data_IF_792136995155
#
_entry.id   IF_792136995155
#
_cell.length_a   1.000
_cell.length_b   1.000
_cell.length_c   1.000
_cell.angle_alpha   90.00
_cell.angle_beta   90.00
_cell.angle_gamma   90.00
#
_symmetry.space_group_name_H-M   'P 1'
#
loop_
_entity.id
_entity.type
_entity.pdbx_description
1 polymer ?
#
# COMPACT_ATOMS: atom_id res chain seq x y z
N UNK A 1 -29.93 13.00 1.56
CA UNK A 1 -30.80 14.29 1.57
C UNK A 1 -29.48 15.25 1.13
N UNK A 2 -29.97 16.25 0.14
CA UNK A 2 -28.18 16.92 -0.24
C UNK A 2 -28.93 18.34 0.18
N UNK A 3 -27.87 19.11 0.76
CA UNK A 3 -27.95 20.17 0.91
C UNK A 3 -27.67 20.94 -0.33
N UNK A 4 -28.61 21.86 -0.98
CA UNK A 4 -28.33 22.53 -2.62
C UNK A 4 -28.15 24.09 -1.36
N UNK A 5 -27.10 24.55 -0.94
CA UNK A 5 -26.62 25.87 -0.76
C UNK A 5 -26.41 26.75 -2.08
N UNK A 6 -27.69 27.83 -1.92
CA UNK A 6 -28.27 29.04 -3.01
C UNK A 6 -27.03 29.80 -2.53
N UNK A 7 -26.22 30.29 -3.77
CA UNK A 7 -25.34 31.49 -3.96
C UNK A 7 -26.39 32.55 -4.00
N UNK A 8 -26.50 33.29 -2.82
CA UNK A 8 -26.77 34.82 -2.84
C UNK A 8 -25.56 35.40 -3.17
N UNK A 9 -26.05 36.47 -4.00
CA UNK A 9 -24.75 37.43 -4.29
C UNK A 9 -24.72 38.57 -3.20
N UNK A 10 -23.72 38.50 -2.58
CA UNK A 10 -23.17 39.61 -1.10
C UNK A 10 -23.19 39.14 -0.06
N UNK A 11 -23.38 37.87 0.11
CA UNK A 11 -22.99 37.08 1.78
C UNK A 11 -21.81 36.44 1.93
N UNK A 12 -21.31 36.94 2.84
CA UNK A 12 -19.94 36.34 3.30
C UNK A 12 -19.37 34.39 3.02
N UNK A 13 -18.97 34.08 2.52
CA UNK A 13 -18.95 32.73 2.20
C UNK A 13 -18.62 31.85 3.70
N UNK A 14 -19.33 31.21 4.11
CA UNK A 14 -18.73 30.32 4.91
C UNK A 14 -18.04 29.11 4.90
N UNK A 15 -17.36 28.74 6.30
CA UNK A 15 -16.05 28.39 6.41
C UNK A 15 -15.53 26.79 5.60
N UNK A 16 -16.62 26.40 4.96
CA UNK A 16 -16.08 25.42 3.42
C UNK A 16 -17.19 24.92 2.99
N UNK A 17 -17.36 25.39 1.29
CA UNK A 17 -18.02 25.19 0.50
C UNK A 17 -17.94 23.95 -0.19
N UNK A 18 -18.72 22.50 0.18
CA UNK A 18 -18.45 21.69 -0.74
C UNK A 18 -19.54 21.72 -1.97
N UNK A 19 -18.46 22.39 -3.37
CA UNK A 19 -19.32 22.14 -4.45
C UNK A 19 -19.76 21.02 -5.40
N UNK A 20 -20.48 20.73 -5.18
CA UNK A 20 -20.59 19.48 -6.15
C UNK A 20 -21.09 19.46 -7.63
N UNK A 21 -20.43 19.31 -8.53
CA UNK A 21 -20.42 19.45 -10.45
C UNK A 21 -20.00 18.29 -10.85
N UNK A 22 -21.00 17.22 -11.49
CA UNK A 22 -20.90 16.54 -12.27
C UNK A 22 -20.44 15.08 -11.69
N UNK A 23 -20.67 14.72 -10.51
CA UNK A 23 -20.28 13.60 -9.81
C UNK A 23 -18.53 14.46 -9.13
N UNK A 24 -18.28 15.46 -8.98
CA UNK A 24 -16.91 15.50 -8.37
C UNK A 24 -16.93 16.53 -7.13
N UNK A 25 -16.81 16.31 -5.95
CA UNK A 25 -17.02 16.79 -5.14
C UNK A 25 -15.58 18.00 -5.14
N UNK A 26 -15.44 19.42 -5.21
CA UNK A 26 -15.08 20.06 -5.32
C UNK A 26 -14.89 20.73 -3.46
N UNK A 27 -14.30 20.36 -2.93
CA UNK A 27 -13.74 21.29 -1.73
C UNK A 27 -13.21 22.20 -1.33
N UNK A 28 -14.27 23.25 -1.54
CA UNK A 28 -13.56 24.52 -1.06
C UNK A 28 -12.79 25.16 0.06
N UNK A 29 -11.41 25.39 0.14
CA UNK A 29 -10.90 26.08 1.46
C UNK A 29 -10.18 27.06 1.72
N UNK A 30 -10.65 27.80 2.32
CA UNK A 30 -9.52 28.85 2.38
C UNK A 30 -8.10 28.28 3.57
N UNK A 31 -7.03 28.60 2.32
CA UNK A 31 -5.97 27.82 3.37
C UNK A 31 -4.94 28.51 4.27
N UNK A 32 -5.52 30.51 4.62
CA UNK A 32 -4.83 30.51 4.98
C UNK A 32 -4.77 31.10 6.95
N UNK A 33 -5.23 29.68 7.39
CA UNK A 33 -5.35 29.36 9.13
C UNK A 33 -3.90 28.09 9.11
N UNK A 34 -2.87 28.19 8.89
CA UNK A 34 -2.02 26.97 8.90
C UNK A 34 -1.44 27.20 10.56
N UNK A 35 -1.60 28.24 11.65
CA UNK A 35 -1.62 28.04 13.01
C UNK A 35 -2.99 29.12 13.28
N UNK A 36 -3.15 28.76 14.67
CA UNK A 36 -3.88 29.60 15.46
C UNK A 36 -3.20 30.57 15.63
N UNK A 37 -3.38 31.64 15.99
CA UNK A 37 -2.63 32.65 16.45
C UNK A 37 -3.51 33.87 17.95
N UNK A 38 -4.65 33.05 18.24
CA UNK A 38 -5.89 33.59 19.02
C UNK A 38 -5.79 32.70 20.19
N UNK A 39 -6.35 33.50 21.06
CA UNK A 39 -6.07 32.67 22.09
C UNK A 39 -7.92 31.59 22.67
N UNK A 40 -8.73 32.57 21.98
CA UNK A 40 -9.81 32.13 22.00
C UNK A 40 -10.80 31.16 20.98
N UNK A 41 -9.54 30.94 20.37
CA UNK A 41 -10.08 30.08 19.20
C UNK A 41 -9.98 28.63 19.15
N UNK A 42 -11.13 27.90 18.97
CA UNK A 42 -10.52 25.89 19.02
C UNK A 42 -9.20 25.53 18.70
N UNK A 43 -8.17 25.54 19.06
CA UNK A 43 -7.11 24.82 18.51
C UNK A 43 -7.29 23.96 17.18
N UNK A 44 -8.41 23.08 17.03
CA UNK A 44 -8.27 21.86 16.25
C UNK A 44 -9.16 22.51 14.66
N UNK A 45 -9.20 24.12 15.12
CA UNK A 45 -9.31 24.71 13.29
C UNK A 45 -7.84 24.81 12.66
N UNK A 46 -7.04 25.06 13.15
CA UNK A 46 -5.62 24.67 12.70
C UNK A 46 -5.58 23.49 12.06
N UNK A 47 -4.66 23.64 10.64
CA UNK A 47 -4.58 22.36 10.04
C UNK A 47 -3.28 21.44 11.02
N UNK A 48 -2.51 22.00 11.36
CA UNK A 48 -1.22 21.61 11.96
C UNK A 48 -1.84 21.04 13.49
N UNK A 49 -2.47 21.73 14.13
CA UNK A 49 -3.00 21.28 15.74
C UNK A 49 -3.71 20.16 15.35
N UNK A 50 -4.47 19.87 14.46
CA UNK A 50 -5.19 19.02 14.36
C UNK A 50 -4.46 17.73 13.83
N UNK A 51 -3.40 17.60 12.91
CA UNK A 51 -2.71 16.94 12.61
C UNK A 51 -1.84 16.24 14.13
N UNK A 52 -1.36 17.18 14.77
CA UNK A 52 -0.47 16.35 15.63
C UNK A 52 -1.73 15.79 16.67
N UNK A 53 -2.86 16.46 16.73
CA UNK A 53 -4.43 15.21 17.66
C UNK A 53 -4.27 14.31 17.26
N UNK A 54 -4.65 14.15 15.95
CA UNK A 54 -4.58 13.07 15.09
C UNK A 54 -3.67 12.00 15.32
N UNK A 55 -1.93 12.27 15.48
CA UNK A 55 -1.37 11.39 15.96
C UNK A 55 -1.50 10.77 17.05
N UNK A 56 -1.65 11.54 18.05
CA UNK A 56 -1.96 11.54 19.61
C UNK A 56 -2.76 10.54 19.81
N UNK A 57 -4.01 10.71 19.02
CA UNK A 57 -5.58 9.94 19.16
C UNK A 57 -5.16 8.38 18.66
N UNK A 58 -4.72 8.45 17.26
CA UNK A 58 -4.33 7.25 16.42
C UNK A 58 -3.14 6.35 17.47
N UNK A 59 -1.89 7.06 18.21
CA UNK A 59 -1.01 6.17 19.19
C UNK A 59 -1.97 6.18 20.66
N UNK A 60 -2.21 6.59 20.70
CA UNK A 60 -3.18 6.49 22.34
C UNK A 60 -3.84 4.96 21.80
N UNK A 61 -4.92 4.88 21.06
CA UNK A 61 -5.77 3.87 20.08
C UNK A 61 -5.41 2.60 19.88
N UNK A 62 -3.89 2.83 19.11
CA UNK A 62 -3.33 1.32 18.60
C UNK A 62 -2.80 1.07 20.04
N UNK A 63 -2.27 1.52 20.77
CA UNK A 63 -1.44 1.29 22.63
C UNK A 63 -2.70 0.57 23.06
N UNK A 64 -3.55 1.51 23.60
CA UNK A 64 -4.61 0.84 24.32
C UNK A 64 -4.89 -0.45 23.52
N UNK A 65 -5.24 -0.58 22.16
CA UNK A 65 -5.40 -2.01 21.52
C UNK A 65 -4.50 -2.92 21.64
N UNK A 66 -2.88 -2.73 22.00
CA UNK A 66 -2.07 -3.29 22.21
C UNK A 66 -2.06 -4.18 23.95
N UNK A 67 -2.47 -3.32 24.23
CA UNK A 67 -2.09 -3.42 25.47
C UNK A 67 -3.17 -4.59 26.19
N UNK A 68 -4.77 -4.25 25.75
CA UNK A 68 -5.40 -5.32 25.75
C UNK A 68 -5.81 -6.61 25.02
N UNK A 69 -5.06 -6.74 23.77
CA UNK A 69 -4.46 -7.92 23.03
C UNK A 69 -2.83 -8.18 23.16
N UNK A 70 -2.64 -7.61 24.21
CA UNK A 70 -1.36 -8.30 24.65
C UNK A 70 -1.21 -9.77 25.18
N UNK A 71 -2.16 -10.14 25.60
CA UNK A 71 -2.08 -11.69 26.22
C UNK A 71 -2.03 -12.58 24.91
N UNK A 72 -2.45 -11.97 23.31
CA UNK A 72 -2.66 -12.98 22.60
C UNK A 72 -1.40 -13.06 21.66
N UNK A 73 -0.52 -12.41 22.05
CA UNK A 73 0.93 -12.30 21.89
C UNK A 73 0.24 -11.67 19.76
N UNK A 74 -0.67 -11.04 19.71
CA UNK A 74 -0.68 -10.50 18.55
C UNK A 74 0.44 -9.41 17.82
N UNK A 75 0.92 -9.51 16.71
CA UNK A 75 1.95 -8.58 15.83
C UNK A 75 1.28 -6.85 16.01
N UNK A 76 1.65 -6.32 15.56
CA UNK A 76 1.80 -4.43 15.96
C UNK A 76 0.93 -4.47 15.01
N UNK A 77 1.19 -4.92 13.80
CA UNK A 77 0.34 -4.47 12.64
C UNK A 77 -1.02 -4.59 12.90
N UNK A 78 -1.30 -5.85 13.70
CA UNK A 78 -2.86 -6.22 13.80
C UNK A 78 -3.13 -5.12 14.59
N UNK A 79 -2.61 -4.73 15.40
CA UNK A 79 -3.30 -3.71 16.97
C UNK A 79 -3.21 -2.52 16.39
N UNK A 80 -2.29 -2.29 15.07
CA UNK A 80 -2.78 -0.61 14.29
C UNK A 80 -3.90 -0.88 13.69
N UNK A 81 -3.93 -2.34 13.05
CA UNK A 81 -5.18 -1.73 12.25
C UNK A 81 -6.17 -1.65 12.77
N UNK A 82 -6.51 -2.75 13.93
CA UNK A 82 -7.58 -2.60 14.91
C UNK A 82 -8.05 -1.08 15.55
N UNK A 83 -6.93 -0.44 16.05
CA UNK A 83 -7.07 0.88 16.87
C UNK A 83 -7.42 1.87 15.70
N UNK A 84 -7.00 1.53 14.34
CA UNK A 84 -7.49 2.84 13.41
C UNK A 84 -9.43 2.24 12.79
N UNK A 85 -9.57 1.08 12.59
CA UNK A 85 -10.99 0.69 12.66
C UNK A 85 -11.50 1.17 13.76
N UNK A 86 -11.62 0.82 14.72
CA UNK A 86 -12.28 1.97 16.25
C UNK A 86 -12.36 3.37 15.81
N UNK A 87 -11.34 4.04 15.48
CA UNK A 87 -11.13 5.49 15.04
C UNK A 87 -12.35 5.84 14.03
N UNK A 88 -11.96 4.59 13.24
CA UNK A 88 -13.18 4.86 11.53
C UNK A 88 -14.27 4.66 11.81
N UNK A 89 -14.61 4.62 10.47
CA UNK A 89 -16.36 5.03 10.60
C UNK A 89 -17.20 3.61 11.18
N UNK A 90 -16.51 2.53 11.09
CA UNK A 90 -17.26 1.41 11.76
C UNK A 90 -17.48 1.34 13.41
N UNK A 91 -16.69 2.61 14.20
CA UNK A 91 -16.92 2.64 15.63
C UNK A 91 -17.51 4.00 16.06
N UNK A 92 -15.95 4.61 16.47
CA UNK A 92 -15.89 6.57 16.71
C UNK A 92 -16.68 7.01 15.67
N UNK A 93 -16.28 7.00 14.27
CA UNK A 93 -16.40 7.70 13.28
C UNK A 93 -18.01 7.49 12.94
N UNK A 94 -18.49 6.36 13.28
CA UNK A 94 -19.88 6.44 12.95
C UNK A 94 -20.92 7.88 13.62
N UNK A 95 -20.10 8.39 14.61
CA UNK A 95 -21.26 9.75 14.43
C UNK A 95 -20.39 10.89 13.94
N UNK A 96 -21.11 11.66 13.09
CA UNK A 96 -20.82 13.06 12.63
C UNK A 96 -20.25 14.18 13.21
N UNK A 97 -20.58 13.78 14.89
CA UNK A 97 -19.82 15.00 15.79
C UNK A 97 -18.45 14.40 16.09
N UNK A 98 -18.16 13.22 15.99
CA UNK A 98 -16.97 12.87 16.46
C UNK A 98 -15.92 12.87 14.80
N UNK A 99 -16.28 12.59 14.00
CA UNK A 99 -15.85 12.79 12.01
C UNK A 99 -15.79 13.88 11.96
N UNK A 100 -16.36 15.07 12.37
CA UNK A 100 -16.54 16.38 12.39
C UNK A 100 -15.25 17.38 12.90
N UNK A 101 -15.17 16.49 13.96
CA UNK A 101 -14.18 17.21 15.04
C UNK A 101 -13.02 16.91 14.92
N UNK A 102 -12.86 15.31 14.60
CA UNK A 102 -11.45 15.09 14.79
C UNK A 102 -10.80 14.84 13.80
N UNK A 103 -11.74 13.96 12.34
CA UNK A 103 -11.47 13.88 11.44
C UNK A 103 -11.88 14.71 10.08
N UNK A 104 -12.43 15.99 9.99
CA UNK A 104 -12.80 17.12 8.94
C UNK A 104 -11.31 16.65 8.18
N UNK A 105 -12.38 17.32 6.36
CA UNK A 105 -12.03 16.39 5.17
C UNK A 105 -10.64 17.24 4.81
N UNK A 106 -10.12 18.18 5.44
CA UNK A 106 -8.90 19.01 5.52
C UNK A 106 -7.81 18.73 6.07
N UNK A 107 -7.90 18.01 7.41
CA UNK A 107 -7.02 17.12 8.27
C UNK A 107 -6.75 15.73 7.65
N UNK A 108 -8.11 15.08 6.72
CA UNK A 108 -7.38 13.70 6.03
C UNK A 108 -6.56 13.80 4.57
N UNK A 109 -6.38 15.31 4.35
CA UNK A 109 -5.40 14.99 2.98
C UNK A 109 -4.13 15.50 3.34
N UNK A 110 -4.19 16.04 4.37
CA UNK A 110 -2.21 15.89 5.28
C UNK A 110 -1.90 14.88 5.78
N UNK A 111 -3.05 14.24 6.82
CA UNK A 111 -2.64 12.80 7.22
C UNK A 111 -2.38 11.79 5.66
N UNK A 112 -3.43 11.58 4.99
CA UNK A 112 -2.95 11.24 3.95
C UNK A 112 -1.46 11.41 3.05
N UNK A 113 -1.32 12.60 3.29
CA UNK A 113 0.40 13.06 2.77
C UNK A 113 1.31 12.12 3.44
N UNK A 114 1.60 12.53 4.72
CA UNK A 114 2.28 11.81 5.93
C UNK A 114 2.28 10.42 5.82
N UNK A 115 0.97 9.93 5.58
CA UNK A 115 0.94 8.31 5.71
C UNK A 115 1.49 7.51 4.73
N UNK A 116 1.26 8.05 3.20
CA UNK A 116 2.01 7.98 2.10
C UNK A 116 3.40 7.78 2.09
N UNK A 117 4.29 9.73 2.76
CA UNK A 117 5.68 9.28 3.09
C UNK A 117 5.98 8.12 4.50
N UNK A 118 5.54 8.31 5.29
CA UNK A 118 5.59 6.69 6.01
C UNK A 118 5.84 5.70 5.18
N UNK A 119 4.69 4.59 4.38
CA UNK A 119 5.19 4.07 3.58
C UNK A 119 6.31 3.90 2.51
N UNK A 120 6.48 5.01 2.19
CA UNK A 120 7.30 4.86 1.20
C UNK A 120 8.93 4.70 1.75
N UNK A 121 9.30 5.63 3.16
CA UNK A 121 10.51 5.21 4.03
C UNK A 121 10.39 3.83 4.65
N UNK A 122 9.25 3.30 5.09
CA UNK A 122 9.15 1.93 5.77
C UNK A 122 9.71 0.86 4.26
N UNK A 123 9.15 1.02 3.16
CA UNK A 123 9.06 0.17 2.11
C UNK A 123 10.76 0.70 1.84
N UNK A 124 11.29 1.74 1.47
CA UNK A 124 12.67 2.00 1.90
C UNK A 124 13.66 1.11 2.68
N UNK A 125 13.08 1.21 4.07
CA UNK A 125 13.62 0.68 5.12
C UNK A 125 13.71 -0.91 4.69
N UNK A 126 13.04 -1.37 4.86
CA UNK A 126 12.72 -2.68 4.63
C UNK A 126 13.49 -2.95 3.13
N UNK A 127 13.85 -2.12 2.06
CA UNK A 127 15.32 -2.42 1.19
C UNK A 127 15.88 -2.50 1.19
N UNK A 128 16.37 -1.73 3.04
CA UNK A 128 18.15 -2.16 2.80
C UNK A 128 18.49 -2.86 3.81
N UNK A 129 17.28 -3.25 4.45
CA UNK A 129 17.14 -4.58 5.43
C UNK A 129 17.44 -6.01 4.63
N UNK A 130 17.29 -5.70 2.97
CA UNK A 130 17.38 -7.23 2.76
C UNK A 130 18.70 -7.30 2.05
N UNK A 131 19.81 -8.22 1.97
CA UNK A 131 20.62 -8.73 1.58
C UNK A 131 20.35 -9.71 0.54
N UNK A 132 20.52 -8.95 -0.75
CA UNK A 132 20.10 -9.64 -1.88
C UNK A 132 21.34 -10.24 -2.59
N UNK A 133 22.62 -10.24 -2.05
CA UNK A 133 23.60 -11.42 -2.19
C UNK A 133 22.91 -12.69 -1.25
N UNK A 134 22.87 -13.01 -0.61
CA UNK A 134 22.45 -14.10 -0.37
C UNK A 134 20.88 -14.87 -1.30
N UNK A 135 20.36 -14.23 -1.93
CA UNK A 135 19.43 -14.91 -2.97
C UNK A 135 19.81 -15.21 -4.18
N UNK A 136 19.90 -16.71 -4.27
CA UNK A 136 20.11 -17.64 -5.59
C UNK A 136 18.81 -17.62 -5.72
N UNK A 137 18.29 -17.06 -6.93
CA UNK A 137 16.82 -17.33 -7.67
C UNK A 137 17.17 -18.47 -8.52
N UNK A 138 18.26 -18.94 -8.70
CA UNK A 138 18.20 -19.71 -9.99
C UNK A 138 18.29 -21.39 -9.67
N UNK A 139 18.05 -21.08 -7.97
CA UNK A 139 17.37 -22.97 -7.71
C UNK A 139 16.46 -23.08 -7.82
N UNK A 140 16.21 -24.31 -8.66
CA UNK A 140 15.06 -25.28 -9.30
C UNK A 140 13.94 -25.28 -8.02
N UNK A 141 14.59 -25.04 -6.47
CA UNK A 141 13.45 -25.19 -5.66
C UNK A 141 12.32 -24.01 -5.32
N UNK A 142 12.88 -23.34 -5.24
CA UNK A 142 13.05 -21.34 -5.28
C UNK A 142 12.04 -21.31 -6.48
N UNK A 143 12.50 -21.53 -7.84
CA UNK A 143 11.62 -21.23 -8.95
C UNK A 143 10.51 -22.27 -9.28
N UNK A 144 10.44 -23.72 -8.53
CA UNK A 144 8.90 -24.03 -8.35
C UNK A 144 8.27 -24.34 -7.81
N UNK A 145 8.68 -23.58 -5.75
CA UNK A 145 7.82 -23.15 -5.01
C UNK A 145 6.94 -21.84 -5.57
N UNK A 146 8.03 -21.00 -5.86
CA UNK A 146 7.37 -19.40 -6.46
C UNK A 146 6.70 -19.52 -7.13
N UNK A 147 6.69 -20.11 -8.58
CA UNK A 147 5.68 -20.55 -9.63
C UNK A 147 4.23 -20.98 -8.99
N UNK A 148 4.49 -22.20 -7.81
CA UNK A 148 3.16 -23.14 -7.26
C UNK A 148 2.43 -21.97 -6.70
N UNK A 149 3.38 -21.29 -5.83
CA UNK A 149 2.81 -20.18 -5.17
C UNK A 149 1.49 -19.17 -5.83
N UNK A 150 2.20 -18.89 -6.79
CA UNK A 150 1.04 -17.85 -7.46
C UNK A 150 -0.03 -18.55 -8.28
N UNK A 151 0.34 -19.50 -8.97
CA UNK A 151 -0.52 -20.52 -10.08
C UNK A 151 -1.33 -20.73 -9.40
N UNK A 152 -0.82 -21.66 -8.48
CA UNK A 152 -2.65 -22.49 -7.61
C UNK A 152 -3.45 -21.74 -7.26
N UNK A 153 -3.30 -20.73 -6.16
CA UNK A 153 -3.95 -19.77 -5.90
C UNK A 153 -4.73 -18.71 -7.20
N UNK A 154 -4.44 -18.50 -7.94
CA UNK A 154 -4.80 -17.44 -9.06
C UNK A 154 -5.52 -18.92 -9.72
N UNK A 155 -5.48 -19.88 -10.34
CA UNK A 155 -6.29 -20.85 -10.93
C UNK A 155 -7.57 -21.13 -9.95
N UNK A 156 -7.03 -21.43 -8.60
CA UNK A 156 -8.45 -21.74 -7.13
C UNK A 156 -9.45 -20.74 -7.11
N UNK A 157 -9.06 -19.99 -7.68
CA UNK A 157 -9.61 -18.66 -6.79
C UNK A 157 -10.47 -18.22 -8.61
N UNK A 158 -9.99 -17.98 -9.80
CA UNK A 158 -10.33 -17.74 -10.97
C UNK A 158 -11.42 -19.10 -11.03
N UNK A 159 -11.02 -20.32 -10.65
CA UNK A 159 -12.14 -21.57 -10.60
C UNK A 159 -13.20 -21.55 -10.14
N UNK A 160 -13.39 -21.00 -8.52
CA UNK A 160 -14.53 -20.47 -8.05
C UNK A 160 -14.96 -19.38 -8.16
N UNK A 161 -14.43 -18.51 -8.83
CA UNK A 161 -14.99 -17.34 -9.15
C UNK A 161 -15.62 -17.95 -10.79
N UNK A 162 -15.67 -18.29 -11.53
CA UNK A 162 -16.55 -19.04 -12.77
C UNK A 162 -17.68 -19.66 -11.88
N UNK A 163 -17.60 -20.17 -10.87
CA UNK A 163 -18.79 -20.98 -10.48
C UNK A 163 -19.50 -20.02 -9.74
N UNK A 164 -19.22 -19.04 -8.84
CA UNK A 164 -19.62 -18.10 -8.23
C UNK A 164 -20.29 -17.09 -8.80
N UNK A 165 -19.73 -16.56 -9.91
CA UNK A 165 -20.09 -15.35 -11.07
C UNK A 165 -21.28 -14.79 -11.09
N UNK A 166 -22.48 -16.25 -11.33
CA UNK A 166 -23.76 -15.98 -11.16
C UNK A 166 -24.58 -14.95 -10.35
N UNK A 167 -23.32 -15.50 -9.07
CA UNK A 167 -24.58 -14.82 -8.12
C UNK A 167 -23.71 -13.70 -7.44
N UNK A 168 -22.81 -13.42 -8.44
CA UNK A 168 -22.33 -11.79 -7.99
C UNK A 168 -22.65 -10.74 -8.37
N UNK A 169 -23.10 -9.85 -7.69
CA UNK A 169 -23.67 -8.35 -8.47
C UNK A 169 -22.14 -7.51 -8.37
N UNK A 170 -22.63 -6.59 -9.32
CA UNK A 170 -21.31 -5.23 -9.43
C UNK A 170 -20.47 -5.66 -10.38
N UNK A 171 -19.36 -5.01 -10.03
CA UNK A 171 -18.33 -5.20 -11.02
C UNK A 171 -17.18 -6.16 -10.40
N UNK A 172 -17.28 -6.70 -9.81
CA UNK A 172 -16.70 -7.96 -9.50
C UNK A 172 -16.85 -9.35 -10.05
N UNK A 173 -18.39 -9.24 -10.38
CA UNK A 173 -19.03 -10.16 -11.40
C UNK A 173 -18.04 -10.22 -12.83
N UNK A 174 -17.16 -9.41 -13.52
CA UNK A 174 -17.22 -9.14 -14.58
C UNK A 174 -15.41 -10.00 -14.42
N UNK A 175 -15.05 -11.07 -15.47
CA UNK A 175 -14.27 -11.74 -15.22
C UNK A 175 -12.66 -11.30 -15.77
N UNK A 176 -12.53 -9.87 -16.20
CA UNK A 176 -11.32 -8.79 -16.71
C UNK A 176 -11.53 -8.40 -15.16
N UNK A 177 -12.02 -7.87 -14.65
CA UNK A 177 -11.89 -7.05 -13.10
C UNK A 177 -11.70 -8.23 -12.13
N UNK A 178 -12.15 -9.42 -11.91
CA UNK A 178 -11.57 -10.31 -11.54
C UNK A 178 -10.18 -10.91 -11.42
N UNK A 179 -9.99 -10.99 -12.96
CA UNK A 179 -8.36 -11.24 -12.98
C UNK A 179 -7.47 -10.47 -12.08
N UNK A 180 -7.33 -9.35 -12.21
CA UNK A 180 -6.87 -8.20 -11.73
C UNK A 180 -6.75 -8.38 -10.01
N UNK A 181 -8.09 -8.72 -8.98
CA UNK A 181 -7.98 -8.89 -7.97
C UNK A 181 -7.41 -10.41 -7.39
N UNK A 182 -7.65 -11.75 -8.47
CA UNK A 182 -6.89 -12.84 -8.04
C UNK A 182 -5.69 -12.40 -8.73
N UNK A 183 -4.84 -12.33 -9.18
CA UNK A 183 -3.58 -11.77 -9.40
C UNK A 183 -2.72 -11.09 -8.12
N UNK A 184 -3.39 -9.99 -7.53
CA UNK A 184 -3.51 -8.91 -6.64
C UNK A 184 -3.58 -10.02 -5.56
N UNK A 185 -4.68 -10.82 -5.30
CA UNK A 185 -4.51 -12.25 -3.82
C UNK A 185 -3.25 -12.92 -3.84
N UNK A 186 -2.98 -13.38 -4.79
CA UNK A 186 -1.95 -14.60 -5.62
C UNK A 186 -0.55 -14.34 -4.98
N UNK A 187 -0.28 -12.63 -5.60
CA UNK A 187 0.78 -11.88 -5.09
C UNK A 187 1.37 -12.52 -4.11
N UNK A 188 2.97 -12.23 -3.67
CA UNK A 188 3.26 -12.28 -2.23
C UNK A 188 4.62 -11.33 -2.38
N UNK A 189 4.08 -10.44 -1.29
CA UNK A 189 5.11 -9.05 -1.49
C UNK A 189 6.12 -9.12 -0.79
N UNK A 190 7.44 -9.09 -0.90
CA UNK A 190 8.45 -9.71 0.03
C UNK A 190 8.27 -8.61 1.26
N UNK A 191 8.21 -7.18 0.85
CA UNK A 191 8.87 -6.36 2.37
C UNK A 191 7.64 -6.77 2.98
N UNK A 192 6.73 -7.58 3.06
CA UNK A 192 6.01 -8.04 4.21
C UNK A 192 6.49 -9.27 5.15
N UNK A 193 6.97 -9.98 3.55
CA UNK A 193 7.47 -11.23 4.13
C UNK A 193 8.45 -10.86 4.94
N UNK A 194 9.50 -10.32 4.65
CA UNK A 194 10.66 -9.44 5.59
C UNK A 194 10.42 -9.21 6.97
N UNK A 195 9.50 -8.50 6.49
CA UNK A 195 8.70 -7.47 7.92
C UNK A 195 8.17 -8.35 9.06
N UNK A 196 7.34 -9.75 9.15
CA UNK A 196 6.98 -10.48 10.00
C UNK A 196 8.00 -11.50 10.09
N UNK A 197 9.01 -11.85 9.22
CA UNK A 197 10.14 -12.70 9.92
C UNK A 197 10.79 -11.53 10.87
N UNK A 198 11.42 -10.14 10.38
CA UNK A 198 12.16 -9.54 11.22
C UNK A 198 11.27 -8.99 12.81
N UNK A 199 9.71 -9.38 12.89
CA UNK A 199 9.16 -9.13 13.97
C UNK A 199 8.90 -10.82 14.85
N UNK A 200 8.92 -11.35 14.37
CA UNK A 200 9.47 -13.25 14.54
C UNK A 200 10.89 -13.55 15.23
N UNK A 201 11.42 -12.64 14.98
CA UNK A 201 13.18 -13.01 14.86
C UNK A 201 13.51 -13.98 14.35
N UNK A 202 12.98 -14.72 13.07
CA UNK A 202 13.27 -15.15 12.01
C UNK A 202 14.17 -15.50 11.36
N UNK A 203 14.57 -13.99 11.35
CA UNK A 203 15.37 -13.33 9.58
C UNK A 203 16.74 -14.06 8.71
N UNK A 204 17.72 -14.43 10.43
CA UNK A 204 18.39 -15.00 10.54
C UNK A 204 18.36 -16.97 10.00
N UNK A 205 17.41 -17.25 9.87
CA UNK A 205 17.29 -18.84 9.76
C UNK A 205 16.96 -19.10 7.95
N UNK A 206 17.61 -20.06 7.76
CA UNK A 206 17.24 -20.71 6.31
C UNK A 206 16.09 -20.31 5.95
N UNK A 207 14.76 -20.99 6.70
CA UNK A 207 13.41 -20.48 6.40
C UNK A 207 13.03 -19.05 5.66
N UNK A 208 14.07 -18.28 6.75
CA UNK A 208 13.64 -16.58 6.24
C UNK A 208 14.67 -16.57 4.53
N UNK A 209 15.61 -16.85 4.65
CA UNK A 209 16.67 -16.84 3.18
C UNK A 209 15.61 -17.46 1.91
N UNK A 210 15.04 -18.36 2.25
CA UNK A 210 14.31 -19.42 1.23
C UNK A 210 12.96 -18.55 1.18
N UNK A 211 12.17 -17.93 2.31
CA UNK A 211 11.08 -17.15 2.12
C UNK A 211 11.01 -15.93 1.42
N UNK A 212 12.32 -15.10 1.74
CA UNK A 212 13.14 -14.28 0.98
C UNK A 212 12.98 -13.76 -0.51
N UNK A 213 13.72 -15.41 -0.48
CA UNK A 213 14.29 -15.55 -2.27
C UNK A 213 12.84 -15.66 -2.94
N UNK A 214 12.26 -16.74 -2.75
CA UNK A 214 10.42 -16.94 -3.13
C UNK A 214 9.45 -15.90 -3.27
N UNK A 215 9.86 -15.14 -2.15
CA UNK A 215 8.86 -14.18 -2.44
C UNK A 215 9.34 -12.94 -3.46
N UNK A 216 10.62 -12.49 -3.02
CA UNK A 216 11.51 -11.92 -4.53
C UNK A 216 11.23 -12.19 -5.69
N UNK A 217 11.01 -13.55 -6.24
CA UNK A 217 10.77 -14.13 -7.14
C UNK A 217 9.38 -13.34 -7.50
N UNK A 218 8.66 -13.65 -7.02
CA UNK A 218 6.74 -13.28 -7.11
C UNK A 218 6.67 -11.75 -7.11
N UNK A 219 7.64 -10.79 -6.06
CA UNK A 219 7.59 -9.40 -6.65
C UNK A 219 7.98 -9.09 -7.81
N UNK A 220 9.27 -9.69 -8.41
CA UNK A 220 9.64 -9.40 -9.79
C UNK A 220 8.44 -9.78 -10.70
N UNK A 221 8.15 -10.55 -10.79
CA UNK A 221 6.48 -11.03 -11.88
C UNK A 221 5.51 -9.94 -11.34
N UNK A 222 5.34 -9.74 -10.26
CA UNK A 222 4.27 -8.68 -9.96
C UNK A 222 4.69 -7.02 -10.50
N UNK A 223 6.00 -6.73 -10.57
CA UNK A 223 6.18 -5.38 -11.16
C UNK A 223 6.56 -5.72 -12.33
N UNK A 224 6.67 -6.96 -12.94
CA UNK A 224 6.16 -7.08 -14.65
C UNK A 224 5.00 -7.09 -15.09
N UNK A 225 4.18 -7.50 -13.98
CA UNK A 225 2.85 -7.14 -14.53
C UNK A 225 2.30 -5.93 -14.59
N UNK A 226 3.05 -5.22 -13.44
CA UNK A 226 2.42 -3.38 -13.16
C UNK A 226 2.96 -3.17 -14.71
N UNK A 227 3.94 -3.25 -14.74
CA UNK A 227 4.61 -2.66 -16.42
C UNK A 227 4.17 -3.05 -17.21
N UNK A 228 3.76 -3.92 -17.86
CA UNK A 228 2.92 -4.56 -18.51
C UNK A 228 1.55 -3.67 -18.19
N UNK A 229 0.80 -3.29 -17.21
CA UNK A 229 -0.57 -2.55 -17.33
C UNK A 229 0.02 -1.33 -17.51
N UNK A 230 0.81 -0.28 -17.30
CA UNK A 230 1.03 0.99 -17.63
C UNK A 230 1.49 0.92 -19.04
N UNK A 231 1.98 0.11 -19.79
CA UNK A 231 1.95 -0.47 -21.10
C UNK A 231 0.48 0.08 -21.86
N UNK A 232 0.04 -0.59 -21.11
CA UNK A 232 -1.75 -1.32 -21.97
C UNK A 232 -2.44 -0.01 -21.60
N UNK A 233 -2.09 0.61 -20.20
CA UNK A 233 -3.12 2.39 -20.31
C UNK A 233 -2.69 2.82 -21.01
N UNK A 234 -1.30 3.40 -21.02
CA UNK A 234 -0.68 4.50 -21.92
C UNK A 234 -1.33 4.07 -23.32
N UNK A 235 -0.87 3.10 -24.04
CA UNK A 235 -1.59 2.51 -25.48
C UNK A 235 -2.56 2.50 -25.80
N UNK A 236 -3.17 2.84 -24.79
CA UNK A 236 -4.95 2.77 -25.01
C UNK A 236 -5.39 4.54 -25.45
N UNK A 237 -4.14 5.03 -24.72
CA UNK A 237 -4.40 6.59 -24.79
C UNK A 237 -3.91 7.03 -26.07
N UNK A 238 -2.06 6.72 -26.35
CA UNK A 238 -1.16 6.92 -27.68
C UNK A 238 -0.45 5.57 -27.87
N UNK A 239 0.12 5.42 -28.49
CA UNK A 239 1.20 4.16 -28.72
C UNK A 239 2.62 4.74 -28.22
N UNK A 240 2.62 6.58 -29.13
CA UNK A 240 3.80 6.85 -28.80
C UNK A 240 4.15 6.92 -26.89
N UNK A 241 2.88 7.13 -26.45
CA UNK A 241 3.00 7.47 -24.99
C UNK A 241 3.54 6.50 -24.12
N UNK A 242 3.16 5.02 -24.53
CA UNK A 242 3.37 3.44 -24.13
C UNK A 242 4.84 3.33 -24.33
N UNK A 243 5.47 3.95 -25.26
CA UNK A 243 7.04 3.81 -25.46
C UNK A 243 7.97 4.38 -24.31
N UNK A 244 7.35 5.97 -24.41
CA UNK A 244 8.05 7.11 -23.80
C UNK A 244 8.37 6.21 -22.27
N UNK A 245 6.69 5.76 -21.76
CA UNK A 245 6.90 5.57 -20.39
C UNK A 245 7.87 4.15 -19.97
N UNK A 246 7.66 3.08 -20.87
CA UNK A 246 8.47 2.05 -20.71
C UNK A 246 9.95 2.41 -20.73
N UNK A 247 10.33 3.36 -21.93
CA UNK A 247 11.78 4.06 -21.81
C UNK A 247 12.33 4.77 -20.41
N UNK A 248 11.26 5.40 -20.38
CA UNK A 248 11.23 5.89 -18.56
C UNK A 248 11.69 5.25 -17.34
N UNK A 249 10.75 4.20 -17.17
CA UNK A 249 11.35 2.68 -16.18
C UNK A 249 12.63 2.35 -16.21
N UNK A 250 12.85 1.95 -17.80
CA UNK A 250 14.25 1.10 -18.25
C UNK A 250 15.08 2.35 -17.78
N UNK A 251 14.84 3.68 -17.94
CA UNK A 251 16.00 4.84 -17.83
C UNK A 251 16.34 4.84 -15.76
N UNK A 252 15.04 4.84 -15.54
CA UNK A 252 15.07 5.20 -13.61
C UNK A 252 15.70 3.62 -13.20
N UNK A 253 15.72 2.38 -13.64
CA UNK A 253 16.22 1.31 -13.25
C UNK A 253 17.94 1.14 -13.44
N UNK A 254 18.42 1.52 -14.65
CA UNK A 254 19.44 2.00 -15.60
C UNK A 254 20.07 2.90 -14.21
N UNK A 255 19.48 3.97 -13.93
CA UNK A 255 20.36 5.06 -13.46
C UNK A 255 20.43 4.68 -11.72
N UNK A 256 19.49 3.82 -11.21
CA UNK A 256 19.52 3.14 -10.10
C UNK A 256 20.57 2.39 -9.51
N UNK A 257 21.08 1.73 -10.55
CA UNK A 257 21.97 0.31 -10.83
C UNK A 257 23.66 0.92 -11.23
N UNK A 258 23.39 1.69 -12.16
CA UNK A 258 24.89 2.01 -12.72
C UNK A 258 25.28 3.23 -12.24
N UNK A 259 24.36 4.16 -11.47
CA UNK A 259 24.94 5.32 -10.65
C UNK A 259 24.45 5.93 -9.02
N UNK A 260 24.06 5.26 -8.98
CA UNK A 260 23.42 5.16 -7.49
C UNK A 260 23.83 3.81 -6.52
N UNK A 261 23.61 2.65 -7.06
CA UNK A 261 24.42 1.62 -6.29
C UNK A 261 26.01 2.04 -6.35
N UNK A 262 26.86 1.90 -7.28
CA UNK A 262 28.18 2.55 -7.45
C UNK A 262 28.58 3.33 -6.76
N UNK A 263 27.68 4.66 -6.70
CA UNK A 263 28.24 5.70 -5.46
C UNK A 263 27.93 5.08 -4.02
N UNK A 264 27.17 4.84 -4.06
CA UNK A 264 26.63 4.16 -1.97
C UNK A 264 27.43 3.21 -1.78
N UNK A 265 27.75 2.39 -2.89
CA UNK A 265 28.95 1.36 -2.43
C UNK A 265 30.36 2.25 -2.22
N UNK A 266 30.42 3.23 -3.17
CA UNK A 266 32.01 3.65 -2.97
C UNK A 266 31.50 4.59 -1.51
N UNK A 267 30.16 5.08 -1.44
CA UNK A 267 30.54 5.90 -0.13
C UNK A 267 30.75 5.13 1.22
N UNK A 268 30.37 3.97 0.92
CA UNK A 268 30.43 2.79 2.39
C UNK A 268 31.86 2.24 2.35
N UNK A 269 32.95 2.06 1.07
CA UNK A 269 34.57 1.20 0.82
C UNK A 269 35.24 2.80 1.39
N UNK A 270 35.07 3.32 1.14
CA UNK A 270 35.39 5.19 1.80
C UNK A 270 35.43 5.61 3.09
N UNK A 271 34.04 4.76 4.18
CA UNK A 271 34.22 4.60 5.61
C UNK A 271 35.27 3.36 6.22
N UNK A 272 35.86 4.19 7.19
CA UNK A 272 36.74 3.42 7.73
C UNK A 272 35.69 1.98 8.56
N UNK A 273 36.27 0.96 8.51
CA UNK A 273 35.91 -0.65 8.97
C UNK A 273 35.59 -0.32 10.85
N UNK A 274 34.13 0.35 10.85
CA UNK A 274 33.94 0.51 12.73
C UNK A 274 33.34 2.48 12.63
N UNK A 275 33.81 3.37 11.47
CA UNK A 275 33.61 4.52 11.75
C UNK A 275 32.28 4.73 11.42
N UNK A 276 31.71 5.98 12.16
CA UNK A 276 30.07 6.23 11.76
C UNK A 276 30.56 6.88 10.18
N UNK A 277 29.47 6.59 9.23
CA UNK A 277 29.48 7.65 8.06
C UNK A 277 29.17 8.50 8.60
N UNK A 278 29.53 9.80 7.78
CA UNK A 278 29.24 11.62 7.57
C UNK A 278 27.93 11.29 7.52
N UNK A 279 26.73 11.96 8.59
CA UNK A 279 25.66 12.64 8.97
C UNK A 279 25.35 12.55 7.18
N UNK A 280 25.95 13.51 6.34
CA UNK A 280 25.94 14.53 5.26
C UNK A 280 25.39 13.52 4.21
N UNK A 281 26.16 12.09 3.69
CA UNK A 281 25.62 11.31 3.20
C UNK A 281 24.35 10.20 3.51
N UNK A 282 24.11 10.16 4.42
CA UNK A 282 23.12 9.44 5.57
C UNK A 282 21.65 10.83 4.56
N UNK A 283 21.87 12.56 5.22
CA UNK A 283 20.70 13.18 4.62
C UNK A 283 20.59 12.65 2.95
N UNK A 284 21.70 13.07 2.35
CA UNK A 284 21.39 12.96 0.91
C UNK A 284 20.27 11.78 0.40
N UNK A 285 20.96 10.59 0.58
CA UNK A 285 20.17 9.57 0.25
C UNK A 285 18.42 9.28 1.33
N UNK A 286 18.38 9.51 2.10
CA UNK A 286 16.62 10.09 3.19
C UNK A 286 16.58 11.18 1.89
N UNK A 287 17.18 12.24 1.38
CA UNK A 287 16.41 13.50 0.06
C UNK A 287 16.12 12.66 -1.05
N UNK A 288 16.75 11.62 -1.72
CA UNK A 288 17.03 11.02 -2.83
C UNK A 288 15.62 10.25 -3.14
N UNK A 289 14.97 9.22 -1.69
CA UNK A 289 14.32 8.85 -1.78
C UNK A 289 13.07 9.47 -1.97
N UNK A 290 12.26 10.11 -1.90
CA UNK A 290 11.40 11.04 -2.41
C UNK A 290 11.39 11.67 -3.87
N UNK A 291 12.45 11.96 -4.39
CA UNK A 291 13.36 12.51 -5.05
C UNK A 291 12.66 11.11 -6.28
N UNK A 292 13.05 10.23 -6.44
CA UNK A 292 12.70 8.86 -6.90
C UNK A 292 11.14 8.56 -6.95
N UNK A 293 10.87 8.92 -5.82
CA UNK A 293 9.16 8.65 -5.75
C UNK A 293 8.94 9.56 -6.91
N UNK A 294 8.85 10.81 -6.86
CA UNK A 294 8.37 11.51 -7.60
C UNK A 294 8.75 10.87 -9.22
N UNK A 295 9.53 10.73 -9.50
CA UNK A 295 10.10 10.22 -11.16
C UNK A 295 8.89 8.90 -11.34
N UNK A 296 8.88 8.00 -10.12
CA UNK A 296 8.06 6.49 -10.21
C UNK A 296 6.60 7.18 -10.68
N UNK A 297 6.43 7.78 -9.54
CA UNK A 297 4.92 8.89 -9.78
C UNK A 297 4.18 8.86 -11.09
N UNK A 298 5.52 10.08 -11.58
CA UNK A 298 5.01 10.72 -13.07
C UNK A 298 4.94 10.21 -14.06
N UNK A 299 5.49 8.96 -14.03
CA UNK A 299 5.30 7.60 -15.36
C UNK A 299 4.30 6.55 -14.92
N UNK A 300 3.70 6.91 -13.75
CA UNK A 300 2.13 6.21 -13.32
C UNK A 300 2.39 5.18 -12.79
N UNK A 301 3.43 4.51 -11.79
CA UNK A 301 3.90 4.01 -11.15
C UNK A 301 3.46 4.40 -9.59
N UNK A 302 3.90 3.88 -8.40
CA UNK A 302 3.44 3.90 -7.11
C UNK A 302 4.98 4.68 -6.38
N UNK A 303 5.06 5.79 -5.97
CA UNK A 303 5.81 6.37 -5.35
C UNK A 303 6.76 5.35 -4.65
N UNK A 304 6.13 3.93 -4.11
CA UNK A 304 6.53 3.30 -3.21
C UNK A 304 7.13 2.66 -3.54
N UNK A 305 7.18 2.29 -4.79
CA UNK A 305 8.37 1.20 -5.69
C UNK A 305 9.73 1.78 -6.00
N UNK A 306 9.46 3.33 -6.09
CA UNK A 306 11.06 3.48 -6.38
C UNK A 306 11.56 3.83 -5.16
N UNK A 307 10.90 4.15 -3.78
CA UNK A 307 11.91 4.02 -2.30
C UNK A 307 12.12 2.45 -2.56
N UNK A 308 11.46 1.07 -2.98
CA UNK A 308 11.67 0.29 -2.50
C UNK A 308 13.23 -0.29 -3.53
N UNK A 309 13.40 -0.05 -4.51
CA UNK A 309 14.39 0.19 -5.73
C UNK A 309 15.68 0.81 -5.00
N UNK A 310 15.38 1.71 -4.68
CA UNK A 310 16.39 2.86 -3.77
C UNK A 310 16.82 1.57 -2.80
N UNK A 311 16.07 1.36 -1.96
CA UNK A 311 16.17 0.51 -0.87
C UNK A 311 16.91 -0.91 -1.41
N UNK A 312 16.92 -1.76 -1.77
CA UNK A 312 17.81 -2.32 -2.43
C UNK A 312 18.75 -2.33 -3.38
N UNK A 313 19.28 -1.19 -3.64
CA UNK A 313 20.32 -0.55 -4.49
C UNK A 313 20.84 -0.03 -3.33
N UNK A 314 20.72 0.37 -1.88
CA UNK A 314 21.67 0.51 -1.04
C UNK A 314 22.21 -0.73 -0.31
N UNK A 315 23.61 -0.56 0.27
CA UNK A 315 24.00 -1.66 0.79
C UNK A 315 23.58 -1.64 2.38
N UNK A 316 23.43 -3.14 2.10
CA UNK A 316 22.73 -3.38 3.16
C UNK A 316 23.92 -3.45 4.68
N UNK A 317 23.52 -3.40 5.80
CA UNK A 317 24.69 -3.57 7.01
C UNK A 317 25.56 -2.43 6.91
N UNK A 318 26.15 -2.01 7.75
CA UNK A 318 27.15 -1.76 8.02
C UNK A 318 29.05 -1.08 7.41
N UNK A 319 29.04 0.13 7.54
CA UNK A 319 28.17 1.22 8.21
C UNK A 319 27.34 2.15 7.95
N UNK A 320 26.77 1.95 6.44
CA UNK A 320 25.52 2.66 5.52
C UNK A 320 24.28 2.49 5.87
N UNK A 321 24.08 0.93 5.92
CA UNK A 321 22.49 0.89 5.73
C UNK A 321 22.00 0.75 7.28
N UNK A 322 23.22 0.10 7.86
CA UNK A 322 22.90 0.32 9.52
C UNK A 322 22.62 1.64 10.33
N UNK A 323 23.59 2.40 9.53
CA UNK A 323 23.01 3.88 10.27
C UNK A 323 21.49 4.90 9.78
N UNK A 324 21.55 4.15 8.84
CA UNK A 324 20.11 4.97 7.97
C UNK A 324 18.88 4.08 8.67
N UNK A 325 19.23 2.79 8.88
CA UNK A 325 18.02 1.94 9.35
C UNK A 325 17.94 2.66 10.98
N UNK A 326 19.07 2.66 12.09
CA UNK A 326 18.57 3.55 12.70
C UNK A 326 18.36 4.59 12.98
N UNK A 327 18.63 5.52 12.05
CA UNK A 327 17.91 6.83 12.55
C UNK A 327 16.45 6.89 12.02
N UNK A 328 16.10 5.92 11.10
CA UNK A 328 14.81 6.43 10.32
C UNK A 328 13.45 5.25 11.07
N UNK A 329 14.25 4.05 11.47
CA UNK A 329 12.96 3.40 11.81
C UNK A 329 12.20 3.26 12.93
N UNK A 330 12.82 3.80 14.21
CA UNK A 330 12.04 4.32 15.42
C UNK A 330 10.86 5.63 14.60
N UNK A 331 11.37 6.68 13.84
CA UNK A 331 10.66 7.60 13.34
C UNK A 331 9.16 7.01 12.41
N UNK A 332 9.74 6.30 11.10
CA UNK A 332 8.91 5.40 10.61
C UNK A 332 8.04 4.40 11.23
N UNK A 333 8.47 3.88 11.95
CA UNK A 333 7.79 2.23 12.53
C UNK A 333 6.98 3.06 13.53
N UNK A 334 7.16 4.19 14.44
CA UNK A 334 6.56 4.20 15.43
C UNK A 334 5.58 5.57 15.53
N UNK A 335 5.85 6.08 14.58
CA UNK A 335 5.29 7.48 14.08
C UNK A 335 4.47 7.78 12.41
N UNK A 336 5.22 7.43 11.71
CA UNK A 336 4.49 7.71 10.35
C UNK A 336 3.74 6.07 9.89
N UNK A 337 3.96 5.22 10.17
CA UNK A 337 3.41 3.73 10.26
C UNK A 337 1.78 4.13 10.60
N UNK A 338 1.96 4.02 11.83
CA UNK A 338 0.24 4.58 12.35
C UNK A 338 -0.47 4.96 11.50
N UNK A 339 0.12 6.17 10.91
CA UNK A 339 -1.14 7.44 10.33
C UNK A 339 -1.15 6.80 8.87
N UNK A 340 -0.66 5.97 8.57
CA UNK A 340 -1.35 4.94 6.82
C UNK A 340 -2.16 4.03 7.53
N UNK A 341 -1.86 3.45 8.59
CA UNK A 341 -2.44 2.68 9.58
C UNK A 341 -4.44 3.49 9.78
N UNK A 342 -4.11 4.37 9.78
CA UNK A 342 -5.42 5.28 10.34
C UNK A 342 -6.32 5.67 9.04
N UNK A 343 -5.13 5.58 7.89
CA UNK A 343 -6.14 5.95 6.92
C UNK A 343 -7.11 5.18 6.62
N UNK A 344 -6.49 3.50 6.59
CA UNK A 344 -6.49 2.45 5.97
C UNK A 344 -7.94 2.49 6.90
N UNK A 345 -8.09 2.67 8.39
CA UNK A 345 -9.27 2.58 9.43
C UNK A 345 -10.27 3.37 8.89
N UNK A 346 -9.89 4.57 8.44
CA UNK A 346 -11.08 5.56 7.68
C UNK A 346 -11.73 5.44 6.65
N UNK A 347 -10.96 4.49 5.94
CA UNK A 347 -11.84 4.04 4.53
C UNK A 347 -12.63 3.04 4.41
N UNK A 348 -12.62 2.33 6.14
CA UNK A 348 -13.22 1.12 6.34
C UNK A 348 -14.03 0.95 7.09
N UNK A 349 -15.34 0.79 6.27
CA UNK A 349 -17.21 1.14 6.69
C UNK A 349 -17.58 -0.55 6.41
N UNK A 350 -17.71 -1.04 7.76
CA UNK A 350 -18.64 -2.29 7.62
C UNK A 350 -20.33 -2.03 7.14
N UNK A 351 -20.57 -0.92 7.53
CA UNK A 351 -22.23 -0.87 7.20
C UNK A 351 -22.51 -0.21 5.94
N UNK A 352 -20.99 -0.40 5.04
CA UNK A 352 -21.43 -0.02 3.46
C UNK A 352 -21.81 -1.41 2.85
N UNK A 353 -21.57 -2.83 3.80
CA UNK A 353 -21.65 -3.93 3.21
C UNK A 353 -23.21 -3.98 2.87
N UNK A 354 -24.41 -3.70 2.15
CA UNK A 354 -25.69 -4.04 2.24
C UNK A 354 -26.23 -5.28 1.52
N UNK A 355 -25.31 -5.95 0.93
CA UNK A 355 -25.56 -7.43 0.29
C UNK A 355 -24.93 -8.37 0.74
N UNK A 356 -25.32 -8.85 1.91
CA UNK A 356 -24.52 -10.10 2.49
C UNK A 356 -24.44 -11.01 1.97
N UNK A 357 -25.11 -11.77 1.14
CA UNK A 357 -25.51 -12.54 -0.13
C UNK A 357 -23.73 -12.75 -1.04
N UNK A 358 -23.54 -11.15 -1.49
CA UNK A 358 -22.24 -10.94 -2.06
C UNK A 358 -21.05 -11.25 -1.39
N UNK A 359 -20.73 -10.32 -0.13
CA UNK A 359 -19.96 -10.60 1.64
C UNK A 359 -19.58 -12.15 1.16
N UNK A 360 -20.97 -12.83 1.59
CA UNK A 360 -20.38 -14.53 1.80
C UNK A 360 -19.76 -15.22 -0.02
N UNK A 361 -20.08 -14.65 -0.67
CA UNK A 361 -19.48 -14.93 -1.74
C UNK A 361 -17.74 -14.93 -1.87
N UNK A 362 -17.75 -13.19 -1.82
CA UNK A 362 -16.19 -12.84 -1.50
C UNK A 362 -15.61 -13.54 -0.36
N UNK A 363 -15.73 -13.76 0.68
CA UNK A 363 -15.67 -14.85 2.04
C UNK A 363 -15.16 -16.06 1.13
N UNK A 364 -16.04 -16.59 0.77
CA UNK A 364 -15.64 -17.81 0.21
C UNK A 364 -14.55 -17.91 -0.77
N UNK A 365 -14.50 -17.05 -1.80
CA UNK A 365 -13.22 -16.73 -2.97
C UNK A 365 -11.73 -16.39 -2.33
N UNK A 366 -12.04 -15.61 -1.01
CA UNK A 366 -10.78 -15.05 -0.22
C UNK A 366 -10.07 -16.65 0.18
N UNK A 367 -11.32 -17.40 1.41
CA UNK A 367 -10.86 -18.47 1.67
C UNK A 367 -10.30 -19.43 1.00
N UNK A 368 -10.75 -19.67 -0.32
CA UNK A 368 -10.46 -19.94 -1.51
C UNK A 368 -9.01 -19.76 -2.02
N UNK A 369 -8.71 -18.71 -2.01
CA UNK A 369 -7.55 -18.49 -2.28
C UNK A 369 -6.42 -18.21 -1.68
N UNK A 370 -6.91 -18.51 -0.20
CA UNK A 370 -5.35 -18.81 1.26
C UNK A 370 -5.42 -20.31 1.54
N UNK A 371 -6.24 -20.91 1.09
CA UNK A 371 -6.11 -22.24 0.79
C UNK A 371 -5.36 -22.76 -0.15
N UNK A 372 -5.55 -22.31 -1.05
CA UNK A 372 -5.18 -22.19 -2.50
C UNK A 372 -3.32 -21.87 -2.44
N UNK A 373 -3.72 -20.98 -1.64
CA UNK A 373 -1.76 -20.40 -1.28
C UNK A 373 -0.94 -21.39 -0.32
N UNK A 374 -1.54 -21.77 0.49
CA UNK A 374 -0.96 -22.46 1.58
C UNK A 374 -0.72 -23.87 1.21
N UNK A 375 -1.64 -24.67 0.19
CA UNK A 375 -1.63 -25.63 -0.38
C UNK A 375 -0.08 -25.67 -1.36
N UNK A 376 -0.72 -24.85 -2.55
CA UNK A 376 0.19 -24.28 -3.44
C UNK A 376 1.77 -24.16 -2.86
N UNK A 377 2.01 -23.80 -1.60
CA UNK A 377 3.56 -23.69 -0.99
C UNK A 377 3.97 -24.82 -0.44
N UNK A 378 2.91 -25.67 0.56
CA UNK A 378 3.34 -26.54 1.46
C UNK A 378 3.81 -28.06 0.53
N UNK A 379 2.63 -28.46 -0.99
CA UNK A 379 3.06 -28.89 -1.57
C UNK A 379 4.25 -29.30 -2.16
N UNK A 380 4.92 -28.35 -3.09
CA UNK A 380 6.08 -28.79 -3.60
C UNK A 380 7.42 -28.25 -2.39
N UNK A 381 6.79 -27.97 -1.12
CA UNK A 381 8.16 -27.93 -0.15
C UNK A 381 8.22 -29.30 0.29
N UNK A 382 7.13 -30.11 0.20
CA UNK A 382 7.27 -31.44 0.29
C UNK A 382 7.69 -32.37 -0.73
N UNK A 383 7.58 -32.02 -1.83
CA UNK A 383 8.38 -32.55 -2.96
C UNK A 383 9.74 -32.24 -2.96
N UNK A 384 9.86 -30.95 -2.32
CA UNK A 384 11.45 -30.94 -2.40
C UNK A 384 12.37 -31.53 -0.86
N UNK A 385 11.56 -32.45 -0.35
CA UNK A 385 12.35 -33.18 0.73
C UNK A 385 12.17 -32.33 2.30
N UNK A 386 11.39 -31.45 2.51
CA UNK A 386 11.62 -30.15 3.12
C UNK A 386 11.12 -31.25 4.50
N UNK A 387 10.84 -31.00 5.67
CA UNK A 387 10.12 -31.60 6.88
C UNK A 387 8.33 -30.83 6.91
N UNK A 388 7.81 -31.67 7.40
CA UNK A 388 6.11 -31.28 7.13
C UNK A 388 5.90 -29.66 8.11
N UNK A 389 6.54 -30.14 9.26
CA UNK A 389 6.39 -28.46 9.91
C UNK A 389 7.02 -27.45 9.57
N UNK A 390 8.49 -27.75 8.93
CA UNK A 390 9.25 -26.48 8.35
C UNK A 390 8.56 -26.19 7.43
N UNK A 391 7.71 -27.16 6.41
CA UNK A 391 6.72 -26.38 5.59
C UNK A 391 5.81 -25.60 5.95
N UNK A 392 4.86 -26.26 6.66
CA UNK A 392 3.66 -25.28 7.03
C UNK A 392 3.88 -23.86 7.99
N UNK A 393 4.90 -23.74 8.32
CA UNK A 393 5.42 -23.16 9.13
C UNK A 393 6.09 -21.70 7.47
N UNK A 394 6.23 -22.08 6.71
CA UNK A 394 6.69 -21.43 5.48
C UNK A 394 5.14 -21.34 4.73
N UNK A 395 4.39 -21.81 4.50
CA UNK A 395 3.35 -21.73 4.09
C UNK A 395 2.70 -20.76 4.61
N UNK A 396 2.81 -20.60 6.05
CA UNK A 396 2.03 -19.49 6.73
C UNK A 396 2.54 -18.35 6.52
N UNK A 397 3.96 -18.39 6.61
CA UNK A 397 4.91 -16.83 6.42
C UNK A 397 4.71 -16.26 4.81
N UNK A 398 4.62 -17.25 3.89
CA UNK A 398 4.39 -16.62 2.29
C UNK A 398 2.83 -16.64 2.03
N UNK A 399 1.95 -17.08 3.14
CA UNK A 399 0.35 -16.44 3.37
C UNK A 399 -0.09 -15.15 3.94
N UNK A 400 1.05 -14.36 4.98
CA UNK A 400 1.06 -13.18 5.28
C UNK A 400 0.69 -11.98 4.59
N UNK A 401 -0.70 -11.18 4.55
CA UNK A 401 -0.11 -10.17 3.84
C UNK A 401 -0.23 -8.93 5.21
N UNK A 402 0.49 -8.27 4.24
CA UNK A 402 0.62 -6.68 5.74
C UNK A 402 0.55 -5.28 5.13
N UNK A 403 0.90 -4.41 5.87
CA UNK A 403 0.98 -2.71 5.39
C UNK A 403 0.83 -2.46 4.04
N UNK A 404 1.54 -3.28 2.92
CA UNK A 404 1.25 -2.96 1.61
C UNK A 404 0.55 -3.56 0.75
N UNK A 405 0.01 -4.49 0.99
CA UNK A 405 -1.37 -4.84 0.75
C UNK A 405 -2.56 -3.90 0.76
N UNK A 406 -2.62 -3.69 2.08
CA UNK A 406 -3.61 -2.92 2.53
C UNK A 406 -3.54 -1.40 1.58
N UNK A 407 -2.37 -1.14 1.50
CA UNK A 407 -2.20 0.46 0.69
C UNK A 407 -2.75 -0.33 -0.35
N UNK A 408 -2.03 -0.98 -0.93
CA UNK A 408 -2.91 -1.38 -2.82
C UNK A 408 -4.10 -1.50 -3.07
N UNK A 409 -4.55 -2.03 -2.08
CA UNK A 409 -6.22 -2.20 -2.35
C UNK A 409 -6.90 -0.36 -1.76
N UNK A 410 -5.90 0.03 -1.00
CA UNK A 410 -6.18 1.24 -0.98
C UNK A 410 -6.37 2.71 -1.99
N UNK A 411 -4.96 2.53 -2.84
CA UNK A 411 -4.34 2.92 -4.35
C UNK A 411 -5.19 2.67 -4.72
N UNK A 412 -5.99 1.38 -5.43
CA UNK A 412 -6.98 1.04 -6.12
C UNK A 412 -8.43 1.22 -5.96
N UNK A 413 -8.96 1.42 -5.00
CA UNK A 413 -10.03 1.90 -4.88
C UNK A 413 -10.14 3.45 -4.89
N UNK A 414 -9.12 4.17 -4.77
CA UNK A 414 -8.85 5.55 -4.74
C UNK A 414 -8.68 6.13 -6.44
N UNK A 415 -7.46 5.00 -7.29
CA UNK A 415 -7.73 5.69 -8.32
C UNK A 415 -8.81 5.01 -9.55
N UNK A 416 -9.96 4.33 -8.82
CA UNK A 416 -11.17 3.98 -9.60
C UNK A 416 -10.42 2.82 -10.90
N UNK A 417 -9.56 1.78 -10.27
CA UNK A 417 -8.66 1.48 -11.32
C UNK A 417 -9.99 -0.23 -11.63
N UNK A 418 -10.86 -0.56 -11.24
CA UNK A 418 -11.94 -1.39 -11.99
C UNK A 418 -12.46 -0.28 -12.68
N UNK A 419 -12.76 0.72 -12.85
CA UNK A 419 -13.59 1.49 -14.16
C UNK A 419 -12.69 1.74 -15.15
N UNK A 420 -11.38 1.71 -14.83
CA UNK A 420 -10.22 1.65 -16.01
C UNK A 420 -10.16 0.02 -17.27
N UNK A 421 -10.39 -1.07 -15.97
CA UNK A 421 -9.87 -2.24 -16.11
C UNK A 421 -11.34 -2.89 -17.14
N UNK A 422 -12.49 -2.30 -16.87
CA UNK A 422 -14.06 -2.36 -17.36
C UNK A 422 -13.36 -1.33 -19.42
N UNK A 423 -12.74 -0.45 -19.26
CA UNK A 423 -12.63 0.07 -20.12
C UNK A 423 -11.58 -0.45 -21.22
N UNK A 424 -10.76 -1.53 -20.64
CA UNK A 424 -9.50 -2.28 -21.28
C UNK A 424 -10.48 -3.35 -22.01
N UNK A 425 -11.59 -4.14 -21.05
CA UNK A 425 -12.46 -5.03 -21.90
C UNK A 425 -13.10 -4.67 -22.97
N UNK A 426 -13.04 -3.61 -23.71
CA UNK A 426 -13.74 -3.35 -24.74
C UNK A 426 -15.41 -3.41 -24.32
N UNK A 427 -15.49 -2.70 -23.45
CA UNK A 427 -16.59 -1.87 -23.40
C UNK A 427 -16.74 -0.50 -23.05
N UNK A 428 -17.06 0.54 -22.95
CA UNK A 428 -16.70 1.53 -22.46
C UNK A 428 -16.97 1.64 -21.36
N UNK A 429 -16.12 3.10 -20.41
CA UNK A 429 -16.74 3.27 -18.95
C UNK A 429 -17.79 3.26 -18.81
N UNK A 430 -18.24 2.82 -18.05
CA UNK A 430 -19.56 3.35 -17.48
C UNK A 430 -19.69 4.64 -17.22
N UNK A 431 -19.62 5.39 -18.53
CA UNK A 431 -20.76 6.38 -18.78
C UNK A 431 -21.94 6.41 -18.28
N UNK A 432 -22.31 6.67 -17.26
CA UNK A 432 -23.54 6.72 -17.13
C UNK A 432 -24.41 8.19 -18.24
N UNK A 433 -24.83 7.71 -18.76
CA UNK A 433 -25.35 8.26 -20.38
C UNK A 433 -26.47 9.37 -19.47
N UNK A 434 -25.82 10.31 -19.58
CA UNK A 434 -26.87 11.49 -19.06
C UNK A 434 -27.49 11.65 -20.50
N UNK A 435 -29.03 11.35 -20.18
CA UNK A 435 -29.99 11.93 -21.25
C UNK A 435 -29.71 13.28 -21.48
N UNK A 436 -29.44 13.93 -21.98
CA UNK A 436 -29.54 15.53 -22.21
C UNK A 436 -30.94 15.78 -22.77
N UNK A 437 -31.86 15.84 -21.68
CA UNK A 437 -32.84 16.81 -22.00
C UNK A 437 -33.16 18.26 -21.96
N UNK A 438 -32.60 18.83 -22.97
CA UNK A 438 -32.36 20.33 -22.66
C UNK A 438 -33.43 20.70 -22.75
N UNK A 439 -34.41 21.41 -21.92
CA UNK A 439 -35.87 22.38 -21.81
C UNK A 439 -35.13 23.39 -22.07
N UNK A 440 -35.67 24.44 -22.78
CA UNK A 440 -35.24 25.47 -22.79
C UNK A 440 -36.32 26.49 -22.29
N UNK A 441 -35.56 27.31 -21.02
CA UNK A 441 -36.51 28.73 -20.39
C UNK A 441 -35.33 29.25 -20.02
#
# INVERSE_FOLDING_TARGET
MAATATATAGGNMSLSSIIVFDDMMFLCHHVSKVTNASWNGNPLHSSFSLLMFQICLMFVSSRTVRFLLKPLKQSRLVTDVIGAIILGPTVLGHSAAFTSTAFPARGTVILRTFGILGLVYFIFIIGIKMDTKLINLSDRKILLISSTNVLLPFVATMSAHRLLSPYLTGSLAHPSVFVFVAITISLTLFPNVIHILSELKLLNTELAQLSASCAMLNASVGWLFIVLFIFLRERAVNPAQSIKAMACVIVIIAFIAYVYHPWATRVTRRTPNGGRVRDGYVFAIILFVPLVGICFDAIGGSMADGALFVGLATPDGPPLGSAIVEKMEAIVGEVLMPLMMLLCGLEFDLFQVQDWRTFGIVMVLLFTAYIGKLVGTLLPCLYCKMSFRSSLVFSLVMGFKGTIELFYYMWWLNEKMYSMTLSIGGKPPLVVKRKNHIAPQ
#
